data_IF_557008289887
#
_entry.id   IF_557008289887
#
_cell.length_a   1.000
_cell.length_b   1.000
_cell.length_c   1.000
_cell.angle_alpha   90.00
_cell.angle_beta   90.00
_cell.angle_gamma   90.00
#
_symmetry.space_group_name_H-M   'P 1'
#
loop_
_entity.id
_entity.type
_entity.pdbx_description
1 polymer ?
#
# COMPACT_ATOMS: atom_id res chain seq x y z
N UNK A 1 -77.01 -36.17 -7.96
CA UNK A 1 -76.03 -35.29 -6.95
C UNK A 1 -75.33 -36.40 -6.36
N UNK A 2 -74.01 -36.22 -6.08
CA UNK A 2 -72.33 -37.21 -5.93
C UNK A 2 -72.69 -37.66 -7.31
N UNK A 3 -71.46 -37.23 -8.29
CA UNK A 3 -70.38 -38.24 -8.95
C UNK A 3 -69.55 -37.16 -9.60
N UNK A 4 -69.47 -35.70 -9.48
CA UNK A 4 -68.99 -34.89 -10.30
C UNK A 4 -67.52 -34.38 -9.55
N UNK A 5 -67.10 -34.56 -8.80
CA UNK A 5 -66.32 -34.13 -7.50
C UNK A 5 -65.19 -34.65 -7.41
N UNK A 6 -65.16 -35.65 -7.75
CA UNK A 6 -63.86 -36.39 -7.32
C UNK A 6 -63.25 -36.84 -8.58
N UNK A 7 -63.66 -36.59 -9.70
CA UNK A 7 -63.09 -36.34 -11.05
C UNK A 7 -61.81 -35.52 -11.15
N UNK A 8 -62.09 -34.05 -10.44
CA UNK A 8 -61.66 -33.21 -10.74
C UNK A 8 -59.75 -33.07 -10.38
N UNK A 9 -59.64 -33.77 -9.35
CA UNK A 9 -58.59 -33.88 -8.17
C UNK A 9 -57.86 -34.75 -8.87
N UNK A 10 -57.58 -36.21 -9.31
CA UNK A 10 -56.90 -36.80 -10.00
C UNK A 10 -55.88 -36.68 -11.51
N UNK A 11 -56.25 -35.38 -11.98
CA UNK A 11 -55.96 -34.31 -13.03
C UNK A 11 -54.67 -33.42 -12.65
N UNK A 12 -54.14 -33.55 -11.57
CA UNK A 12 -53.39 -32.15 -11.21
C UNK A 12 -52.69 -32.72 -10.26
N UNK A 13 -51.63 -34.10 -10.54
CA UNK A 13 -50.63 -35.00 -10.22
C UNK A 13 -49.58 -35.72 -10.93
N UNK A 14 -49.93 -35.22 -12.35
CA UNK A 14 -48.84 -35.40 -13.52
C UNK A 14 -48.54 -34.30 -14.22
N UNK A 15 -47.45 -33.14 -13.98
CA UNK A 15 -46.50 -32.82 -15.00
C UNK A 15 -46.07 -31.99 -13.62
N UNK A 16 -45.61 -31.72 -12.56
CA UNK A 16 -43.89 -31.59 -12.03
C UNK A 16 -43.40 -32.06 -12.30
N UNK A 17 -42.89 -32.91 -13.62
CA UNK A 17 -41.43 -33.31 -14.14
C UNK A 17 -40.65 -31.63 -13.63
N UNK A 18 -40.16 -32.13 -12.17
CA UNK A 18 -39.15 -31.06 -11.87
C UNK A 18 -38.19 -31.08 -12.76
N UNK A 19 -37.72 -29.90 -13.76
CA UNK A 19 -36.93 -29.60 -14.44
C UNK A 19 -35.23 -29.21 -13.34
N UNK A 20 -35.41 -30.36 -12.81
CA UNK A 20 -33.91 -30.09 -11.88
C UNK A 20 -32.87 -29.71 -12.92
N UNK A 21 -32.32 -28.62 -12.96
CA UNK A 21 -31.09 -28.30 -13.89
C UNK A 21 -30.66 -29.53 -13.48
N UNK A 22 -29.86 -30.52 -14.72
CA UNK A 22 -28.60 -31.24 -14.56
C UNK A 22 -27.57 -29.61 -14.38
N UNK A 23 -26.87 -29.40 -13.14
CA UNK A 23 -25.78 -29.18 -12.90
C UNK A 23 -24.79 -30.14 -13.39
N UNK A 24 -24.12 -29.60 -14.24
CA UNK A 24 -23.12 -30.24 -15.35
C UNK A 24 -22.35 -30.02 -14.05
N UNK A 25 -21.28 -30.78 -14.28
CA UNK A 25 -19.98 -30.98 -12.85
C UNK A 25 -19.35 -30.06 -13.34
N UNK A 26 -18.89 -28.83 -12.25
CA UNK A 26 -18.08 -27.95 -12.36
C UNK A 26 -18.28 -26.95 -11.32
N UNK A 27 -17.68 -26.04 -11.12
CA UNK A 27 -17.32 -24.93 -9.87
C UNK A 27 -18.02 -23.47 -10.72
N UNK A 28 -18.43 -22.27 -10.03
CA UNK A 28 -18.30 -21.08 -10.45
C UNK A 28 -18.62 -20.41 -9.40
N UNK A 29 -17.91 -18.98 -9.79
CA UNK A 29 -17.62 -17.91 -8.66
C UNK A 29 -17.91 -16.41 -9.41
N UNK A 30 -19.28 -16.01 -9.40
CA UNK A 30 -19.26 -14.18 -10.10
C UNK A 30 -19.59 -13.39 -8.64
N UNK A 31 -18.61 -12.84 -8.69
CA UNK A 31 -19.04 -11.20 -8.04
C UNK A 31 -19.44 -10.32 -8.94
N UNK A 32 -20.85 -9.36 -8.20
CA UNK A 32 -21.09 -8.33 -8.63
C UNK A 32 -20.51 -6.71 -7.61
N UNK A 33 -20.72 -5.91 -8.81
CA UNK A 33 -20.34 -4.02 -7.41
C UNK A 33 -18.94 -3.98 -8.26
N UNK A 34 -18.11 -3.35 -7.54
CA UNK A 34 -16.89 -2.48 -8.02
C UNK A 34 -15.88 -3.03 -8.50
N UNK A 35 -15.88 -4.46 -7.94
CA UNK A 35 -14.98 -5.34 -9.10
C UNK A 35 -16.01 -6.57 -9.75
N UNK A 36 -16.22 -6.68 -10.64
CA UNK A 36 -17.27 -7.81 -11.66
C UNK A 36 -16.07 -8.79 -12.10
N UNK A 37 -16.40 -9.81 -11.32
CA UNK A 37 -15.48 -10.96 -12.18
C UNK A 37 -16.58 -12.04 -12.33
N UNK A 38 -16.38 -13.27 -12.91
CA UNK A 38 -16.75 -14.44 -13.03
C UNK A 38 -15.33 -16.15 -13.05
N UNK A 39 -15.56 -16.43 -12.38
CA UNK A 39 -14.68 -17.77 -12.44
C UNK A 39 -15.20 -18.97 -12.43
N UNK A 40 -14.96 -20.05 -13.53
CA UNK A 40 -15.15 -21.07 -13.55
C UNK A 40 -14.48 -22.17 -13.65
N UNK A 41 -14.40 -23.31 -13.09
CA UNK A 41 -13.25 -24.65 -12.82
C UNK A 41 -13.96 -25.52 -13.25
N UNK A 42 -13.60 -26.39 -13.89
CA UNK A 42 -13.72 -27.72 -14.03
C UNK A 42 -12.43 -28.38 -14.07
N UNK A 43 -12.86 -29.51 -13.89
CA UNK A 43 -11.40 -30.95 -14.28
C UNK A 43 -11.69 -32.03 -14.63
N UNK A 44 -10.38 -32.63 -15.64
CA UNK A 44 -10.74 -33.90 -16.35
C UNK A 44 -10.02 -34.87 -15.66
N UNK A 45 -9.95 -36.35 -15.93
CA UNK A 45 -9.07 -36.97 -16.02
C UNK A 45 -8.03 -37.55 -16.78
N UNK A 46 -6.60 -37.34 -16.83
CA UNK A 46 -5.97 -37.41 -18.32
C UNK A 46 -5.33 -38.75 -18.50
N UNK A 47 -6.16 -39.89 -18.90
CA UNK A 47 -5.68 -41.30 -19.58
C UNK A 47 -4.58 -41.06 -19.90
N UNK A 48 -3.74 -40.62 -20.71
CA UNK A 48 -2.51 -40.56 -21.35
C UNK A 48 -1.38 -40.01 -20.07
N UNK A 49 -1.65 -39.04 -19.27
CA UNK A 49 -0.39 -38.83 -18.18
C UNK A 49 -1.07 -39.03 -17.12
N UNK A 50 -1.44 -39.99 -17.15
CA UNK A 50 -2.59 -40.52 -15.67
C UNK A 50 -2.65 -39.11 -14.82
N UNK A 51 -2.79 -38.02 -14.76
CA UNK A 51 -3.26 -36.81 -14.04
C UNK A 51 -3.97 -35.79 -13.95
N UNK A 52 -4.47 -35.25 -13.47
CA UNK A 52 -5.68 -34.35 -13.53
C UNK A 52 -5.91 -32.99 -13.80
N UNK A 53 -6.32 -32.45 -15.25
CA UNK A 53 -6.09 -31.40 -15.88
C UNK A 53 -7.26 -30.36 -15.14
N UNK A 54 -7.05 -28.96 -15.16
CA UNK A 54 -7.86 -28.22 -14.85
C UNK A 54 -8.44 -27.41 -16.10
N UNK A 55 -9.72 -26.85 -16.70
CA UNK A 55 -10.19 -25.78 -17.21
C UNK A 55 -10.68 -24.98 -16.83
N UNK A 56 -10.06 -23.13 -16.71
CA UNK A 56 -10.27 -22.15 -16.07
C UNK A 56 -10.89 -21.36 -17.60
N UNK A 57 -12.12 -20.69 -16.82
CA UNK A 57 -12.62 -19.63 -17.67
C UNK A 57 -12.63 -18.37 -16.70
N UNK A 58 -12.29 -17.50 -17.42
CA UNK A 58 -12.37 -16.32 -16.39
C UNK A 58 -13.05 -15.23 -16.93
N UNK A 59 -13.72 -14.23 -16.88
CA UNK A 59 -14.57 -12.95 -17.25
C UNK A 59 -14.18 -12.00 -15.97
N UNK A 60 -13.45 -10.86 -16.07
CA UNK A 60 -13.47 -10.09 -15.42
C UNK A 60 -13.40 -8.33 -16.06
N UNK A 61 -14.51 -7.82 -16.25
CA UNK A 61 -14.43 -6.21 -16.52
C UNK A 61 -13.66 -5.34 -15.55
N UNK A 62 -12.42 -4.57 -16.77
CA UNK A 62 -11.51 -3.67 -16.03
C UNK A 62 -12.13 -2.43 -15.82
N UNK A 63 -11.19 -2.12 -14.33
CA UNK A 63 -11.53 -0.16 -14.32
C UNK A 63 -11.68 0.85 -15.70
N UNK A 64 -12.32 1.57 -15.67
CA UNK A 64 -11.85 2.12 -16.85
C UNK A 64 -10.84 3.54 -16.93
N UNK A 65 -9.91 2.88 -15.95
CA UNK A 65 -8.37 3.70 -16.30
C UNK A 65 -7.20 2.66 -16.36
N UNK A 66 -7.80 1.18 -16.76
CA UNK A 66 -6.78 -0.28 -17.20
C UNK A 66 -6.88 -0.82 -15.83
N UNK A 67 -5.68 -1.29 -15.65
CA UNK A 67 -5.06 -2.12 -15.10
C UNK A 67 -5.40 -3.98 -15.51
N UNK A 68 -5.42 -4.77 -14.55
CA UNK A 68 -5.42 -6.11 -14.39
C UNK A 68 -5.87 -6.87 -13.59
N UNK A 69 -6.19 -7.42 -13.49
CA UNK A 69 -7.19 -9.15 -12.83
C UNK A 69 -6.47 -10.29 -12.89
N UNK A 70 -6.44 -10.88 -11.98
CA UNK A 70 -5.77 -12.46 -11.26
C UNK A 70 -6.49 -13.45 -10.96
N UNK A 71 -6.64 -14.33 -11.33
CA UNK A 71 -7.13 -15.69 -10.23
C UNK A 71 -5.54 -16.70 -10.23
N UNK A 72 -5.74 -17.17 -8.68
CA UNK A 72 -4.75 -18.10 -8.51
C UNK A 72 -4.77 -19.55 -7.61
N UNK A 73 -4.03 -20.50 -7.95
CA UNK A 73 -4.51 -21.70 -7.12
C UNK A 73 -3.64 -21.47 -5.74
N UNK A 74 -3.62 -21.75 -4.49
CA UNK A 74 -3.38 -21.17 -3.54
C UNK A 74 -3.97 -20.69 -2.27
N UNK A 75 -3.32 -20.36 -0.83
CA UNK A 75 -3.42 -20.02 -0.06
C UNK A 75 -3.14 -18.70 0.25
N UNK A 76 -1.88 -18.82 -0.45
CA UNK A 76 -1.02 -16.64 -0.50
C UNK A 76 0.00 -17.44 -1.88
N UNK A 77 -0.04 -15.90 -2.02
CA UNK A 77 1.09 -15.70 -3.22
C UNK A 77 1.98 -16.69 -3.21
N UNK A 78 3.13 -16.75 -2.14
CA UNK A 78 3.78 -17.44 -2.04
C UNK A 78 3.79 -19.34 -2.89
N UNK A 79 4.27 -19.40 -3.76
CA UNK A 79 3.99 -20.65 -4.20
C UNK A 79 2.91 -21.01 -4.97
N UNK A 80 1.73 -19.70 -5.30
CA UNK A 80 0.57 -19.81 -5.96
C UNK A 80 1.05 -20.05 -7.36
N UNK A 81 0.04 -20.85 -8.07
CA UNK A 81 -0.22 -20.99 -9.70
C UNK A 81 -1.12 -19.37 -9.95
N UNK A 82 -0.73 -18.45 -10.58
CA UNK A 82 -1.34 -17.31 -11.01
C UNK A 82 -1.82 -17.05 -12.07
N UNK A 83 -2.67 -16.73 -12.42
CA UNK A 83 -2.97 -16.36 -13.88
C UNK A 83 -3.69 -15.07 -14.35
N UNK A 84 -3.04 -13.94 -15.01
CA UNK A 84 -2.88 -12.37 -14.88
C UNK A 84 -3.57 -12.14 -16.06
N UNK A 85 -4.70 -11.55 -16.15
CA UNK A 85 -4.92 -10.89 -17.35
C UNK A 85 -5.14 -8.93 -17.33
N UNK A 86 -4.39 -8.86 -18.57
CA UNK A 86 -4.34 -7.22 -18.82
C UNK A 86 -4.22 -7.34 -20.42
N UNK A 87 -4.95 -5.87 -20.60
CA UNK A 87 -4.69 -5.46 -22.20
C UNK A 87 -3.41 -4.31 -22.14
N UNK A 88 -2.87 -4.05 -23.52
CA UNK A 88 -2.54 -2.69 -23.66
C UNK A 88 -3.42 -1.93 -23.80
N UNK A 89 -2.20 -0.47 -23.62
CA UNK A 89 -3.53 1.23 -23.97
C UNK A 89 -3.92 0.83 -25.26
N UNK A 90 -4.47 -0.01 -26.11
CA UNK A 90 -4.94 0.00 -27.28
C UNK A 90 -6.49 -0.59 -26.94
N UNK A 91 -6.61 -1.56 -25.07
CA UNK A 91 -7.60 -2.48 -24.87
C UNK A 91 -8.15 -3.26 -25.89
N UNK A 92 -7.45 -3.59 -27.30
CA UNK A 92 -8.29 -4.60 -28.21
C UNK A 92 -7.66 -6.20 -28.30
N UNK A 93 -6.82 -6.04 -27.36
CA UNK A 93 -5.99 -7.67 -27.65
C UNK A 93 -5.57 -8.22 -26.14
N UNK A 94 -5.97 -9.25 -25.50
CA UNK A 94 -5.96 -9.37 -24.15
C UNK A 94 -4.43 -10.23 -24.23
N UNK A 95 -3.71 -9.74 -23.12
CA UNK A 95 -2.45 -10.92 -22.99
C UNK A 95 -3.21 -11.76 -21.39
N UNK A 96 -2.34 -13.19 -21.58
CA UNK A 96 -2.75 -14.12 -20.02
C UNK A 96 -1.22 -14.67 -20.02
N UNK A 97 -0.60 -14.04 -18.70
CA UNK A 97 0.40 -14.34 -18.19
C UNK A 97 0.39 -15.72 -16.93
N UNK A 98 1.00 -16.21 -16.92
CA UNK A 98 1.11 -17.41 -15.82
C UNK A 98 2.18 -17.07 -14.99
N UNK A 99 2.27 -17.26 -13.73
CA UNK A 99 2.76 -16.68 -12.62
C UNK A 99 3.40 -17.50 -11.23
N UNK A 100 4.47 -17.26 -10.91
CA UNK A 100 4.34 -17.87 -9.18
C UNK A 100 5.16 -16.79 -8.77
N UNK A 101 5.36 -16.82 -7.14
CA UNK A 101 6.12 -15.88 -6.76
C UNK A 101 6.59 -16.74 -5.06
N UNK A 102 7.41 -16.28 -4.84
CA UNK A 102 8.29 -16.75 -3.43
C UNK A 102 7.51 -16.02 -2.06
N UNK A 103 7.20 -15.01 -2.10
CA UNK A 103 6.57 -14.13 -1.15
C UNK A 103 5.83 -12.86 -1.60
N UNK A 104 5.32 -12.15 -1.14
CA UNK A 104 5.04 -10.84 -1.64
C UNK A 104 5.73 -9.89 -2.01
N UNK A 105 6.34 -10.20 -3.08
CA UNK A 105 6.73 -9.72 -4.12
C UNK A 105 5.99 -9.90 -5.55
N UNK A 106 6.69 -9.02 -6.53
CA UNK A 106 6.50 -9.25 -7.90
C UNK A 106 6.79 -10.81 -8.44
N UNK A 107 5.06 -11.05 -8.94
CA UNK A 107 5.30 -12.84 -9.57
C UNK A 107 5.84 -12.16 -10.69
N UNK A 108 7.01 -13.73 -11.20
CA UNK A 108 7.90 -13.76 -12.45
C UNK A 108 6.78 -15.24 -12.62
N UNK A 109 7.34 -15.18 -14.46
CA UNK A 109 6.64 -16.08 -15.22
C UNK A 109 7.53 -17.11 -14.58
N UNK A 110 6.73 -18.94 -15.21
CA UNK A 110 7.20 -20.12 -14.55
C UNK A 110 8.42 -20.40 -15.68
N UNK A 111 9.27 -20.68 -15.37
CA UNK A 111 10.09 -21.25 -15.92
C UNK A 111 10.27 -23.05 -15.89
N UNK A 112 11.12 -23.78 -14.91
CA UNK A 112 11.44 -25.34 -15.18
C UNK A 112 10.82 -26.22 -14.22
N UNK A 113 9.73 -25.34 -13.68
CA UNK A 113 8.75 -26.28 -12.77
C UNK A 113 7.21 -26.26 -13.19
N UNK A 114 6.64 -25.75 -14.17
CA UNK A 114 5.66 -25.32 -14.45
C UNK A 114 4.94 -26.62 -14.94
N UNK A 115 3.27 -26.93 -14.69
CA UNK A 115 2.77 -27.48 -15.79
C UNK A 115 2.36 -27.01 -16.81
N UNK A 116 2.15 -28.01 -17.89
CA UNK A 116 1.78 -27.31 -19.40
C UNK A 116 0.37 -26.65 -19.19
N UNK A 117 0.81 -25.28 -19.70
CA UNK A 117 -0.45 -24.19 -19.52
C UNK A 117 -0.81 -23.96 -20.88
N UNK A 118 -2.15 -23.69 -21.35
CA UNK A 118 -2.50 -23.37 -22.88
C UNK A 118 -3.50 -22.80 -22.80
N UNK A 119 -3.64 -21.27 -23.41
CA UNK A 119 -4.43 -20.17 -23.43
C UNK A 119 -5.55 -20.84 -24.61
N UNK A 120 -6.48 -21.14 -24.72
CA UNK A 120 -7.45 -21.95 -25.95
C UNK A 120 -8.22 -20.51 -26.34
N UNK A 121 -8.44 -19.34 -25.34
CA UNK A 121 -9.09 -18.11 -25.62
C UNK A 121 -8.52 -16.95 -24.82
N UNK A 122 -8.23 -15.93 -25.15
CA UNK A 122 -8.15 -14.71 -24.46
C UNK A 122 -8.41 -13.45 -25.97
N UNK A 123 -9.32 -12.75 -24.91
CA UNK A 123 -10.68 -11.97 -25.66
C UNK A 123 -10.70 -10.28 -24.97
N UNK A 124 -11.14 -9.29 -25.87
CA UNK A 124 -11.44 -8.38 -25.45
C UNK A 124 -12.69 -8.17 -25.93
N UNK A 125 -14.06 -8.37 -25.04
CA UNK A 125 -15.41 -8.04 -25.40
C UNK A 125 -15.47 -6.72 -25.70
N UNK A 126 -15.85 -6.45 -27.29
CA UNK A 126 -15.83 -5.09 -27.86
C UNK A 126 -16.71 -4.15 -27.18
N UNK A 127 -17.92 -4.15 -26.86
CA UNK A 127 -19.16 -4.32 -26.51
C UNK A 127 -19.42 -3.47 -25.13
N UNK A 128 -18.42 -4.37 -23.98
CA UNK A 128 -18.14 -4.49 -22.59
C UNK A 128 -16.39 -3.55 -22.14
N UNK A 129 -15.99 -4.29 -23.24
CA UNK A 129 -14.41 -4.19 -22.58
C UNK A 129 -14.33 -5.14 -21.58
N UNK A 130 -14.65 -6.16 -21.48
CA UNK A 130 -14.22 -7.57 -20.54
C UNK A 130 -13.48 -8.26 -21.08
N UNK A 131 -12.47 -8.52 -19.94
CA UNK A 131 -11.58 -9.55 -20.34
C UNK A 131 -12.43 -11.35 -20.11
N UNK A 132 -12.13 -11.88 -21.37
CA UNK A 132 -12.78 -13.16 -21.42
C UNK A 132 -11.43 -14.32 -21.93
N UNK A 133 -10.74 -15.00 -20.88
CA UNK A 133 -9.62 -15.86 -20.99
C UNK A 133 -10.51 -17.45 -20.65
N UNK A 134 -9.93 -18.39 -21.61
CA UNK A 134 -10.02 -19.62 -21.12
C UNK A 134 -9.07 -20.40 -21.18
N UNK A 135 -8.57 -21.07 -20.08
CA UNK A 135 -6.92 -21.14 -20.10
C UNK A 135 -7.32 -23.34 -19.53
N UNK A 136 -6.23 -23.90 -20.18
CA UNK A 136 -6.52 -25.33 -19.61
C UNK A 136 -4.62 -25.60 -19.29
N UNK A 137 -4.87 -26.37 -17.83
CA UNK A 137 -3.61 -26.76 -17.15
C UNK A 137 -3.24 -27.85 -16.95
N UNK A 138 -2.69 -28.44 -17.73
CA UNK A 138 -2.53 -30.32 -17.91
C UNK A 138 -1.06 -30.92 -16.87
N UNK A 139 -1.96 -31.82 -16.50
CA UNK A 139 -1.52 -32.14 -14.92
C UNK A 139 -1.65 -31.52 -14.06
N UNK A 140 -2.03 -30.65 -13.29
CA UNK A 140 -2.20 -29.57 -12.84
C UNK A 140 -2.24 -29.36 -11.41
N UNK A 141 -2.69 -31.40 -11.03
CA UNK A 141 -2.12 -31.95 -9.66
C UNK A 141 -0.86 -32.28 -9.16
N UNK A 142 -0.24 -32.28 -10.26
CA UNK A 142 1.59 -31.92 -9.69
C UNK A 142 1.98 -30.85 -9.32
N UNK A 143 1.09 -29.50 -9.43
CA UNK A 143 1.43 -28.47 -8.99
C UNK A 143 1.53 -28.43 -7.20
N UNK A 144 2.65 -27.98 -6.41
CA UNK A 144 2.45 -28.03 -5.15
C UNK A 144 1.15 -27.57 -4.42
N UNK A 145 0.73 -28.10 -4.19
CA UNK A 145 -0.63 -27.00 -3.12
C UNK A 145 -2.06 -27.19 -3.69
N UNK A 146 -2.48 -27.85 -4.71
CA UNK A 146 -3.68 -28.22 -5.32
C UNK A 146 -3.63 -29.93 -5.09
N UNK A 147 -4.66 -30.04 -4.31
CA UNK A 147 -5.24 -31.47 -3.96
C UNK A 147 -6.83 -31.73 -4.56
N UNK A 148 -7.27 -32.32 -5.65
CA UNK A 148 -7.92 -32.43 -5.50
C UNK A 148 -9.22 -33.53 -5.03
N UNK A 149 -9.07 -33.72 -3.79
CA UNK A 149 -9.66 -34.25 -2.91
C UNK A 149 -10.30 -33.75 -2.52
N UNK A 150 -9.80 -32.21 -1.98
CA UNK A 150 -10.29 -31.36 -0.80
C UNK A 150 -11.71 -30.32 -1.54
N UNK A 151 -12.73 -30.36 -0.37
CA UNK A 151 -13.65 -29.87 -0.81
C UNK A 151 -13.32 -28.53 -0.37
N UNK A 152 -12.18 -28.16 0.05
CA UNK A 152 -11.97 -26.79 0.48
C UNK A 152 -10.34 -26.45 -0.04
N UNK A 153 -10.03 -26.36 -1.36
CA UNK A 153 -8.71 -26.29 -1.87
C UNK A 153 -8.67 -24.11 -2.08
N UNK A 154 -7.96 -24.13 -1.75
CA UNK A 154 -7.50 -22.63 -1.05
C UNK A 154 -7.70 -22.06 -2.81
N UNK A 155 -8.08 -20.96 -3.55
CA UNK A 155 -7.83 -20.12 -4.43
C UNK A 155 -7.70 -18.36 -4.18
N UNK A 156 -7.30 -17.50 -4.78
CA UNK A 156 -7.14 -16.33 -4.85
C UNK A 156 -7.43 -15.40 -5.70
N UNK A 157 -8.32 -13.98 -6.01
CA UNK A 157 -8.09 -13.46 -6.89
C UNK A 157 -7.57 -12.24 -6.61
N UNK A 158 -6.90 -11.23 -7.44
CA UNK A 158 -6.65 -9.70 -7.00
C UNK A 158 -6.90 -8.69 -8.66
N UNK A 159 -7.17 -7.69 -8.20
CA UNK A 159 -7.14 -6.52 -9.14
C UNK A 159 -5.98 -5.51 -8.76
N UNK A 160 -5.92 -4.97 -10.14
CA UNK A 160 -4.87 -3.90 -10.44
C UNK A 160 -6.26 -2.95 -10.82
N UNK A 161 -6.72 -1.26 -10.55
CA UNK A 161 -7.60 -0.79 -11.33
C UNK A 161 -6.48 0.60 -12.43
N UNK A 162 -5.52 0.67 -12.40
CA UNK A 162 -4.69 1.72 -13.05
C UNK A 162 -3.20 1.48 -13.44
N UNK A 163 -2.86 0.81 -13.49
CA UNK A 163 -1.82 0.65 -14.24
C UNK A 163 -1.89 0.18 -15.52
N UNK A 164 -0.94 1.01 -16.78
CA UNK A 164 -1.19 1.09 -18.34
C UNK A 164 0.11 0.65 -18.53
N UNK A 165 -0.41 -0.98 -19.63
CA UNK A 165 0.80 -1.34 -20.23
C UNK A 165 1.03 -0.76 -21.73
N UNK A 166 1.96 -0.94 -21.54
CA UNK A 166 2.76 -0.63 -22.96
C UNK A 166 2.70 -1.10 -24.33
N UNK A 167 2.93 -2.60 -23.81
CA UNK A 167 2.76 -4.06 -24.92
C UNK A 167 1.85 -4.99 -24.12
N UNK A 168 2.01 -6.13 -25.15
CA UNK A 168 1.52 -7.41 -24.15
C UNK A 168 2.31 -8.67 -23.88
N UNK A 169 3.52 -8.00 -23.31
CA UNK A 169 4.72 -8.35 -23.02
C UNK A 169 4.06 -9.50 -21.83
N UNK A 170 3.74 -10.72 -22.04
CA UNK A 170 3.46 -11.93 -20.66
C UNK A 170 4.31 -11.32 -19.23
N UNK A 171 5.90 -11.07 -19.69
CA UNK A 171 6.59 -11.04 -18.71
C UNK A 171 6.38 -9.12 -18.03
N UNK A 172 5.72 -8.66 -18.48
CA UNK A 172 5.40 -7.02 -17.95
C UNK A 172 5.62 -7.02 -16.37
N UNK A 173 6.37 -5.65 -16.01
CA UNK A 173 5.83 -5.23 -14.73
C UNK A 173 4.90 -5.69 -14.06
N UNK A 174 4.55 -5.66 -12.82
CA UNK A 174 3.07 -5.46 -12.08
C UNK A 174 3.41 -4.77 -11.12
N UNK A 175 2.28 -3.51 -10.98
CA UNK A 175 1.73 -3.25 -10.07
C UNK A 175 1.06 -3.38 -8.92
N UNK A 176 1.33 -3.55 -7.31
CA UNK A 176 0.61 -4.18 -6.43
C UNK A 176 -1.25 -4.16 -7.04
N UNK A 177 -1.51 -4.73 -6.26
CA UNK A 177 -3.32 -5.07 -6.77
C UNK A 177 -3.42 -3.99 -5.38
N UNK A 178 -5.15 -3.75 -5.76
CA UNK A 178 -5.37 -2.58 -4.63
C UNK A 178 -6.45 -3.54 -3.97
N UNK A 179 -7.13 -4.54 -4.76
CA UNK A 179 -8.41 -5.36 -4.27
C UNK A 179 -7.96 -7.02 -4.38
N UNK A 180 -8.14 -7.33 -3.43
CA UNK A 180 -7.19 -9.24 -3.69
C UNK A 180 -8.91 -10.15 -2.49
N UNK A 181 -8.85 -11.45 -2.83
CA UNK A 181 -9.59 -12.09 -1.60
C UNK A 181 -9.13 -13.41 -1.96
N UNK A 182 -9.59 -14.13 -0.86
CA UNK A 182 -9.65 -15.63 -0.90
C UNK A 182 -10.54 -16.02 -1.01
N UNK A 183 -10.35 -17.44 -2.26
CA UNK A 183 -11.83 -18.29 -2.46
C UNK A 183 -11.17 -19.85 -2.37
N UNK A 184 -12.64 -20.63 -1.89
CA UNK A 184 -12.03 -22.43 -1.61
C UNK A 184 -13.09 -23.05 -2.97
N UNK A 185 -12.83 -23.83 -3.14
CA UNK A 185 -13.07 -24.31 -4.65
C UNK A 185 -13.74 -25.74 -3.86
N UNK A 186 -14.83 -26.55 -4.25
CA UNK A 186 -15.17 -27.80 -4.43
C UNK A 186 -14.10 -28.33 -5.38
N UNK A 187 -13.13 -29.46 -5.21
CA UNK A 187 -12.88 -29.97 -6.07
C UNK A 187 -13.02 -31.64 -6.42
N UNK A 188 -13.76 -31.92 -5.85
CA UNK A 188 -14.47 -33.05 -6.01
C UNK A 188 -15.70 -32.74 -7.14
N UNK A 189 -16.57 -31.64 -7.15
CA UNK A 189 -18.03 -31.26 -7.73
C UNK A 189 -17.29 -30.45 -8.62
N UNK A 190 -15.63 -30.40 -9.23
CA UNK A 190 -15.26 -30.08 -10.56
C UNK A 190 -15.33 -30.84 -11.42
N UNK A 191 -15.22 -32.19 -10.98
CA UNK A 191 -14.83 -33.37 -12.27
C UNK A 191 -15.84 -34.02 -13.22
N UNK A 192 -15.82 -33.33 -14.54
CA UNK A 192 -16.80 -34.17 -15.56
C UNK A 192 -15.79 -35.20 -15.86
N UNK A 193 -17.24 -35.75 -16.40
CA UNK A 193 -16.90 -37.89 -17.25
C UNK A 193 -15.91 -37.28 -18.26
N UNK A 194 -15.50 -37.81 -18.72
CA UNK A 194 -14.35 -37.73 -20.15
C UNK A 194 -15.42 -37.31 -21.32
N UNK A 195 -16.30 -37.59 -21.69
CA UNK A 195 -16.81 -37.27 -23.14
C UNK A 195 -17.79 -35.95 -22.82
N UNK A 196 -17.85 -35.14 -21.27
CA UNK A 196 -18.64 -34.08 -21.36
C UNK A 196 -17.90 -32.81 -21.54
N UNK A 197 -18.85 -32.11 -22.27
CA UNK A 197 -18.13 -30.67 -22.66
C UNK A 197 -17.64 -29.91 -21.49
N UNK A 198 -17.09 -28.96 -21.59
CA UNK A 198 -16.32 -28.38 -21.03
C UNK A 198 -17.18 -27.02 -20.52
N UNK A 199 -18.33 -26.78 -19.82
CA UNK A 199 -19.39 -25.39 -19.47
C UNK A 199 -18.51 -24.22 -19.84
N UNK A 200 -19.51 -23.81 -20.35
CA UNK A 200 -18.70 -21.98 -20.23
C UNK A 200 -19.05 -21.35 -19.09
N UNK A 201 -18.85 -20.23 -18.61
CA UNK A 201 -19.59 -19.00 -17.96
C UNK A 201 -21.07 -19.04 -18.41
N UNK A 202 -21.84 -19.25 -17.00
CA UNK A 202 -23.22 -19.82 -16.94
C UNK A 202 -23.64 -18.03 -16.71
N UNK A 203 -24.39 -17.75 -17.59
CA UNK A 203 -25.60 -16.27 -18.39
C UNK A 203 -26.04 -15.72 -17.03
N UNK A 204 -26.58 -16.48 -16.43
CA UNK A 204 -27.11 -16.29 -15.12
C UNK A 204 -26.28 -15.49 -14.48
N UNK A 205 -25.06 -15.14 -14.57
CA UNK A 205 -23.50 -15.32 -13.73
C UNK A 205 -24.06 -15.81 -11.79
N UNK A 206 -24.58 -17.19 -12.01
CA UNK A 206 -24.86 -17.57 -10.30
C UNK A 206 -23.70 -18.53 -10.16
N UNK A 207 -23.68 -18.68 -8.74
CA UNK A 207 -22.35 -18.78 -8.25
C UNK A 207 -22.73 -20.68 -7.23
N UNK A 208 -22.20 -21.48 -7.75
CA UNK A 208 -21.82 -22.64 -7.31
C UNK A 208 -20.78 -23.20 -7.21
N UNK A 209 -20.22 -24.46 -5.95
CA UNK A 209 -18.91 -25.11 -6.02
C UNK A 209 -17.64 -24.43 -5.55
N UNK A 210 -18.07 -23.12 -6.00
CA UNK A 210 -16.94 -22.07 -4.86
C UNK A 210 -17.71 -21.00 -4.08
N UNK A 211 -16.59 -21.23 -2.91
CA UNK A 211 -17.04 -19.98 -2.04
C UNK A 211 -15.96 -19.38 -1.24
N UNK A 212 -16.58 -17.88 -1.67
CA UNK A 212 -15.82 -16.58 -0.52
C UNK A 212 -15.20 -16.91 0.37
N UNK A 213 -13.69 -17.11 1.22
CA UNK A 213 -13.85 -17.11 2.16
C UNK A 213 -13.27 -15.79 3.12
N UNK A 214 -12.81 -14.58 2.29
CA UNK A 214 -12.69 -13.79 3.06
C UNK A 214 -12.40 -12.68 1.46
N UNK A 215 -13.06 -11.24 1.35
CA UNK A 215 -13.01 -10.13 0.96
C UNK A 215 -11.66 -9.92 1.54
N UNK A 216 -10.35 -9.84 0.57
CA UNK A 216 -9.40 -8.24 1.09
C UNK A 216 -10.14 -7.23 0.65
N UNK A 217 -10.66 -6.29 1.44
CA UNK A 217 -11.45 -5.02 0.84
C UNK A 217 -11.08 -3.80 1.82
N UNK A 218 -9.72 -3.21 1.28
CA UNK A 218 -9.67 -1.39 1.97
C UNK A 218 -8.00 -2.36 3.07
N UNK A 219 -7.31 -0.91 2.54
CA UNK A 219 -6.31 -0.81 3.48
C UNK A 219 -6.34 -0.66 4.88
N UNK A 220 -6.18 -2.04 5.74
CA UNK A 220 -6.67 -2.14 7.28
C UNK A 220 -6.60 -0.57 8.35
N UNK A 221 -7.91 -0.16 9.08
CA UNK A 221 -7.58 1.25 9.64
C UNK A 221 -6.47 1.24 10.58
N UNK A 222 -5.49 0.14 10.96
CA UNK A 222 -4.19 0.75 11.23
C UNK A 222 -3.05 1.44 10.59
N UNK A 223 -3.37 1.11 9.34
CA UNK A 223 -2.82 1.48 8.37
C UNK A 223 -3.40 3.31 7.82
N UNK A 224 -4.29 3.20 8.09
CA UNK A 224 -4.81 4.46 7.81
C UNK A 224 -4.80 5.48 8.51
N UNK A 225 -4.72 5.03 10.15
CA UNK A 225 -4.48 5.69 11.08
C UNK A 225 -2.70 6.22 10.94
N UNK A 226 -2.16 4.91 11.00
CA UNK A 226 -0.50 4.61 10.67
C UNK A 226 0.04 6.55 9.89
N UNK A 227 -0.58 6.65 8.54
CA UNK A 227 -0.45 7.30 7.53
C UNK A 227 -0.70 8.67 7.77
N UNK A 228 -2.20 8.99 9.10
CA UNK A 228 -2.38 10.11 9.37
C UNK A 228 -1.39 10.25 10.28
N UNK A 229 -1.01 9.48 11.64
CA UNK A 229 -0.11 10.17 12.79
C UNK A 229 0.77 10.60 12.42
N UNK A 230 1.94 9.99 10.97
CA UNK A 230 2.83 10.36 9.98
C UNK A 230 3.26 11.70 9.66
N UNK A 231 2.00 12.20 8.67
CA UNK A 231 1.97 13.27 8.38
C UNK A 231 2.08 13.85 9.25
N UNK A 232 0.68 14.25 10.66
CA UNK A 232 1.19 15.06 11.45
C UNK A 232 2.30 15.10 12.16
N UNK A 233 2.73 14.30 12.53
CA UNK A 233 4.46 14.30 13.19
C UNK A 233 5.44 14.96 12.53
N UNK A 234 5.56 14.39 10.95
CA UNK A 234 6.59 14.62 10.15
C UNK A 234 6.15 16.17 9.20
N UNK A 235 5.28 16.57 9.00
CA UNK A 235 4.87 17.76 8.11
C UNK A 235 4.06 18.86 8.98
N UNK A 236 3.61 18.15 10.38
CA UNK A 236 2.96 19.14 11.11
C UNK A 236 4.22 19.34 12.14
N UNK A 237 4.18 18.00 13.36
CA UNK A 237 4.46 18.58 14.89
C UNK A 237 6.35 19.01 14.80
N UNK A 238 6.96 18.42 14.16
CA UNK A 238 8.50 18.22 14.21
C UNK A 238 8.70 19.46 12.81
N UNK A 239 8.11 19.76 11.72
CA UNK A 239 8.32 20.76 10.99
C UNK A 239 8.24 21.92 12.07
N UNK A 240 7.19 22.27 12.78
CA UNK A 240 6.63 23.07 13.52
C UNK A 240 7.69 23.70 14.37
N UNK A 241 8.19 22.35 15.22
CA UNK A 241 9.28 22.68 16.19
C UNK A 241 10.41 23.24 15.43
N UNK A 242 10.78 22.73 14.67
CA UNK A 242 12.59 23.35 13.20
C UNK A 242 12.26 25.02 12.61
N UNK A 243 11.14 25.19 12.56
CA UNK A 243 10.58 26.33 12.65
C UNK A 243 10.48 27.40 13.65
N UNK A 244 10.18 27.23 14.66
CA UNK A 244 10.11 27.54 16.04
C UNK A 244 11.32 28.15 16.35
N UNK A 245 12.42 27.14 17.14
CA UNK A 245 13.40 27.57 16.83
C UNK A 245 14.45 28.66 16.39
N UNK A 246 13.87 29.15 15.02
CA UNK A 246 14.36 29.84 14.25
C UNK A 246 13.54 31.37 14.82
N UNK A 247 12.26 31.47 15.79
CA UNK A 247 11.52 32.66 15.39
C UNK A 247 12.27 33.30 16.86
N UNK A 248 11.98 34.82 16.74
CA UNK A 248 12.22 35.55 17.34
C UNK A 248 11.01 35.36 18.99
N UNK A 249 11.46 34.25 19.58
CA UNK A 249 10.54 34.33 20.64
C UNK A 249 10.83 34.02 21.80
N UNK A 250 10.88 34.52 23.25
CA UNK A 250 11.97 33.81 24.35
C UNK A 250 11.11 32.63 24.43
N UNK A 251 10.52 32.02 24.31
CA UNK A 251 9.83 30.55 24.57
C UNK A 251 10.35 29.25 23.29
N UNK A 252 11.05 30.12 22.07
CA UNK A 252 11.84 29.09 20.76
C UNK A 252 12.36 27.92 21.58
N UNK A 253 13.23 27.83 22.19
CA UNK A 253 13.45 26.60 22.85
C UNK A 253 12.58 25.62 23.65
N UNK A 254 11.84 26.36 24.28
CA UNK A 254 10.62 25.22 24.92
C UNK A 254 9.85 24.70 24.12
N UNK A 255 9.55 25.74 23.11
CA UNK A 255 8.40 25.05 22.22
C UNK A 255 9.17 23.96 21.07
N UNK A 256 10.69 24.26 20.82
CA UNK A 256 10.93 23.47 19.37
C UNK A 256 10.77 22.09 20.70
N UNK A 257 11.81 21.55 21.81
CA UNK A 257 12.34 20.97 22.76
C UNK A 257 10.86 19.63 22.74
N UNK A 258 10.10 20.47 22.94
CA UNK A 258 8.57 19.64 23.45
C UNK A 258 7.53 19.59 22.35
N UNK A 259 7.73 19.75 21.00
CA UNK A 259 7.60 19.64 19.43
C UNK A 259 8.05 18.52 19.16
N UNK A 260 9.49 18.27 19.67
CA UNK A 260 10.26 17.43 19.32
C UNK A 260 10.22 15.73 20.00
N UNK A 261 10.11 16.05 21.11
CA UNK A 261 9.55 15.42 21.87
C UNK A 261 8.26 14.27 21.51
N UNK A 262 7.19 14.79 21.78
CA UNK A 262 5.73 14.68 21.21
C UNK A 262 5.74 13.87 19.98
N UNK A 263 6.29 14.45 18.83
CA UNK A 263 6.25 14.06 17.63
C UNK A 263 7.51 12.75 17.29
N UNK A 264 8.55 12.81 18.49
CA UNK A 264 9.60 11.40 18.35
C UNK A 264 8.35 10.42 19.03
N UNK A 265 7.78 10.66 20.02
CA UNK A 265 7.45 9.66 21.06
C UNK A 265 5.94 9.40 20.11
N UNK A 266 5.00 9.70 19.16
CA UNK A 266 3.78 9.21 18.58
C UNK A 266 4.54 8.35 17.21
N UNK A 267 5.97 9.07 16.69
CA UNK A 267 6.44 8.33 15.78
C UNK A 267 7.07 6.99 15.57
N UNK A 268 7.32 7.15 17.35
CA UNK A 268 8.55 5.68 17.25
C UNK A 268 6.91 4.95 17.57
N UNK A 269 6.07 4.92 18.30
CA UNK A 269 4.94 4.06 18.98
C UNK A 269 4.07 3.77 17.77
N UNK A 270 4.04 4.61 16.57
CA UNK A 270 2.78 4.28 15.15
C UNK A 270 3.80 3.19 14.72
N UNK A 271 5.13 3.59 14.28
CA UNK A 271 5.93 2.53 13.62
C UNK A 271 6.29 1.08 14.25
N UNK A 272 6.48 1.30 15.40
CA UNK A 272 7.00 0.12 16.41
C UNK A 272 5.25 -0.43 16.27
N UNK A 273 4.01 0.06 16.28
CA UNK A 273 2.87 -0.70 15.93
C UNK A 273 2.62 -1.57 14.46
N UNK A 274 3.19 -0.64 13.66
CA UNK A 274 2.50 -1.43 12.50
C UNK A 274 4.25 -2.48 12.33
N UNK A 275 5.49 -1.98 12.49
CA UNK A 275 6.41 -3.21 12.63
C UNK A 275 6.23 -4.46 13.17
N UNK A 276 5.31 -4.14 14.03
CA UNK A 276 5.41 -5.44 14.60
C UNK A 276 3.74 -6.44 13.57
N UNK A 277 3.21 -5.72 13.37
CA UNK A 277 2.18 -6.61 12.24
C UNK A 277 3.04 -6.86 10.84
N UNK A 278 4.04 -6.60 10.85
CA UNK A 278 4.52 -6.32 9.41
C UNK A 278 5.03 -8.01 8.77
N UNK A 279 4.41 -8.55 8.01
CA UNK A 279 5.03 -10.05 8.20
C UNK A 279 6.24 -9.64 6.90
N UNK A 280 6.56 -8.70 6.11
CA UNK A 280 7.45 -8.37 5.34
C UNK A 280 7.93 -7.33 5.10
N UNK A 281 9.01 -7.10 4.85
CA UNK A 281 10.09 -5.43 4.93
C UNK A 281 9.93 -4.95 3.20
N UNK A 282 8.87 -4.42 2.95
CA UNK A 282 8.93 -3.46 1.46
C UNK A 282 9.48 -2.20 1.51
N UNK A 283 9.70 -1.63 0.45
CA UNK A 283 10.69 -0.31 0.16
C UNK A 283 9.79 0.72 1.22
N UNK A 284 9.04 0.84 1.46
CA UNK A 284 8.76 1.96 2.25
C UNK A 284 8.48 1.45 4.07
N UNK A 285 8.78 0.00 4.49
CA UNK A 285 8.98 0.06 5.73
C UNK A 285 10.70 -0.58 6.01
N UNK A 286 11.25 -0.42 4.82
CA UNK A 286 13.10 -0.58 4.95
C UNK A 286 13.36 1.19 5.66
N UNK A 287 12.73 2.17 4.48
CA UNK A 287 12.74 3.25 5.04
C UNK A 287 12.29 3.77 6.46
N UNK A 288 11.26 3.36 6.62
CA UNK A 288 10.59 3.61 8.22
C UNK A 288 11.35 3.32 9.01
N UNK A 289 11.77 2.26 8.85
CA UNK A 289 12.63 1.60 9.71
C UNK A 289 13.82 2.49 10.18
N UNK A 290 14.90 2.41 9.11
CA UNK A 290 16.02 3.86 8.93
C UNK A 290 15.83 4.59 9.66
N UNK A 291 14.76 5.32 9.10
CA UNK A 291 13.96 6.85 10.05
C UNK A 291 13.94 7.14 10.94
N UNK A 292 12.98 5.36 11.86
CA UNK A 292 12.59 5.47 13.04
C UNK A 292 13.89 5.35 13.89
N UNK A 293 15.19 4.26 13.45
CA UNK A 293 16.26 4.28 14.15
C UNK A 293 17.17 5.41 14.35
N UNK A 294 16.99 6.46 13.24
CA UNK A 294 17.91 7.79 13.04
C UNK A 294 16.97 8.44 14.15
N UNK A 295 15.74 8.55 14.40
CA UNK A 295 15.30 9.56 15.46
C UNK A 295 15.22 8.99 16.33
N UNK A 296 15.82 7.70 16.98
CA UNK A 296 15.57 7.62 18.05
C UNK A 296 17.40 7.92 18.45
N UNK A 297 17.95 8.23 17.33
CA UNK A 297 20.04 8.98 17.37
C UNK A 297 19.41 9.94 17.67
N UNK A 298 18.68 10.90 16.52
CA UNK A 298 18.38 12.54 16.73
C UNK A 298 18.27 12.76 18.29
N UNK A 299 17.14 11.82 18.65
CA UNK A 299 17.26 12.63 20.53
C UNK A 299 17.91 12.13 21.00
N UNK A 300 19.01 11.28 21.15
CA UNK A 300 20.17 10.98 21.85
C UNK A 300 20.88 12.06 21.50
N UNK A 301 21.50 12.46 20.29
CA UNK A 301 22.64 13.90 19.84
C UNK A 301 21.99 14.78 20.42
N UNK A 302 20.57 14.83 20.34
CA UNK A 302 19.93 16.48 21.04
C UNK A 302 20.25 16.54 22.30
N UNK A 303 20.03 15.60 22.95
CA UNK A 303 20.36 15.49 24.70
C UNK A 303 21.54 16.03 24.93
N UNK A 304 22.86 14.88 24.06
CA UNK A 304 23.91 15.28 24.51
C UNK A 304 24.21 16.71 23.88
N UNK A 305 23.82 17.68 22.50
CA UNK A 305 24.02 18.84 22.26
C UNK A 305 23.65 19.99 23.31
N UNK A 306 22.38 19.55 24.06
CA UNK A 306 22.12 20.50 25.43
C UNK A 306 22.49 20.29 26.37
N UNK A 307 23.47 19.13 26.67
CA UNK A 307 24.09 19.80 27.83
C UNK A 307 25.22 20.18 27.74
N UNK A 308 25.98 19.87 26.09
CA UNK A 308 27.79 20.28 26.19
C UNK A 308 27.15 22.23 26.11
N UNK A 309 26.27 22.55 25.05
CA UNK A 309 25.68 24.16 24.84
C UNK A 309 25.50 24.64 26.19
N UNK A 310 25.06 24.28 26.95
CA UNK A 310 24.63 24.68 28.67
C UNK A 310 25.88 24.99 29.21
N UNK A 311 26.65 24.12 29.22
CA UNK A 311 28.14 23.76 29.83
C UNK A 311 29.19 25.26 29.01
N UNK A 312 29.12 24.92 27.92
CA UNK A 312 30.66 25.96 26.93
C UNK A 312 29.74 26.75 26.12
N UNK A 313 28.87 27.26 26.40
CA UNK A 313 27.72 28.36 25.43
C UNK A 313 28.71 28.54 24.02
N UNK A 314 29.32 27.54 23.60
CA UNK A 314 29.67 27.16 21.82
C UNK A 314 29.05 25.96 20.98
N UNK A 315 29.22 26.14 19.93
CA UNK A 315 29.03 24.83 19.03
C UNK A 315 29.68 24.40 19.02
N UNK A 316 29.42 22.56 19.50
CA UNK A 316 30.23 21.47 19.66
C UNK A 316 29.71 20.78 18.50
N UNK A 317 30.50 19.85 17.81
CA UNK A 317 30.24 18.71 17.31
C UNK A 317 29.07 18.26 17.24
N UNK A 318 28.47 17.79 18.29
CA UNK A 318 27.08 17.69 18.70
C UNK A 318 25.95 18.51 17.77
N UNK A 319 26.49 19.69 17.87
CA UNK A 319 25.23 20.89 17.14
C UNK A 319 25.44 20.42 16.13
N UNK A 320 26.32 20.43 14.73
CA UNK A 320 26.56 19.87 13.61
C UNK A 320 25.86 18.74 13.37
N UNK A 321 26.23 17.67 14.09
CA UNK A 321 25.50 16.09 14.17
C UNK A 321 23.61 16.58 14.18
N UNK A 322 23.67 17.00 15.15
CA UNK A 322 21.84 17.14 15.40
C UNK A 322 21.38 17.75 14.42
N UNK A 323 22.03 19.28 13.80
CA UNK A 323 21.23 20.38 12.91
C UNK A 323 21.58 19.43 11.74
N UNK A 324 22.07 18.43 11.09
CA UNK A 324 22.51 17.44 9.91
C UNK A 324 21.59 16.49 9.66
N UNK A 325 21.94 16.12 10.97
CA UNK A 325 20.88 14.49 11.14
C UNK A 325 19.40 14.75 11.10
N UNK A 326 19.21 15.77 11.46
CA UNK A 326 17.74 16.47 11.84
C UNK A 326 17.29 16.47 10.43
N UNK A 327 17.85 17.23 9.67
CA UNK A 327 17.58 17.96 8.25
C UNK A 327 17.18 16.48 7.42
N UNK A 328 18.28 15.86 6.97
CA UNK A 328 18.30 14.48 6.62
C UNK A 328 17.14 13.33 7.01
N UNK A 329 16.85 13.48 8.32
CA UNK A 329 15.68 12.85 8.97
C UNK A 329 14.06 13.07 8.44
N UNK A 330 14.38 14.72 8.84
CA UNK A 330 12.38 15.38 7.98
C UNK A 330 12.32 14.77 6.38
N UNK A 331 13.69 14.87 5.49
CA UNK A 331 13.54 14.84 4.25
C UNK A 331 13.25 13.26 3.77
N UNK A 332 13.74 12.66 4.60
CA UNK A 332 13.82 10.79 4.37
C UNK A 332 12.45 10.39 5.19
N UNK A 333 11.99 11.62 6.17
CA UNK A 333 10.36 11.11 6.73
C UNK A 333 9.16 11.18 5.61
N UNK A 334 8.99 12.92 5.28
CA UNK A 334 8.94 13.31 4.41
C UNK A 334 8.57 12.64 3.07
N UNK A 335 9.97 11.90 2.69
CA UNK A 335 9.47 11.17 1.58
C UNK A 335 9.16 10.01 1.78
N UNK A 336 9.47 9.36 2.61
CA UNK A 336 8.75 7.87 3.56
C UNK A 336 7.29 7.94 3.24
N UNK A 337 6.46 9.12 4.15
CA UNK A 337 5.07 9.37 3.66
C UNK A 337 4.88 9.06 2.12
N UNK A 338 5.10 10.20 1.10
CA UNK A 338 4.94 9.68 0.08
C UNK A 338 4.88 7.78 -0.65
N UNK A 339 6.14 7.47 0.03
CA UNK A 339 5.96 5.97 -0.55
C UNK A 339 4.83 5.48 -0.21
N UNK A 340 4.67 5.74 1.30
CA UNK A 340 3.67 4.88 1.51
C UNK A 340 2.44 5.18 1.29
N UNK A 341 1.65 6.77 0.93
CA UNK A 341 0.78 7.12 0.42
C UNK A 341 0.85 6.31 -1.32
N UNK A 342 1.35 6.14 -1.86
CA UNK A 342 1.82 5.75 -3.31
C UNK A 342 1.25 4.07 -3.24
N UNK A 343 1.87 3.33 -2.19
CA UNK A 343 1.71 1.85 -1.89
C UNK A 343 0.32 1.51 -0.97
N UNK A 344 -0.31 2.38 -0.30
CA UNK A 344 -1.44 2.47 -0.36
C UNK A 344 -2.81 2.98 -1.35
N UNK A 345 -2.24 3.10 -2.55
CA UNK A 345 -2.96 3.52 -3.44
C UNK A 345 -3.59 4.69 -3.89
N UNK A 346 -3.08 5.71 -3.07
CA UNK A 346 -3.58 6.98 -2.72
C UNK A 346 -3.79 7.52 -4.66
N UNK A 347 -4.46 8.59 -4.59
CA UNK A 347 -4.72 8.94 -6.31
C UNK A 347 -3.50 10.14 -6.68
N UNK A 348 -3.53 9.80 -7.85
CA UNK A 348 -2.46 11.03 -8.47
C UNK A 348 -3.02 12.80 -7.55
N UNK A 349 -4.60 12.92 -7.80
CA UNK A 349 -4.56 13.94 -7.05
C UNK A 349 -3.49 14.20 -5.63
N UNK A 350 -4.04 13.14 -5.01
CA UNK A 350 -3.56 12.85 -3.57
C UNK A 350 -2.15 13.09 -2.74
N UNK A 351 -1.12 12.22 -3.93
CA UNK A 351 -0.12 12.65 -4.42
C UNK A 351 0.73 13.80 -4.59
N UNK A 352 -0.34 14.57 -5.54
CA UNK A 352 0.33 16.37 -5.80
C UNK A 352 0.34 16.92 -4.99
N UNK A 353 -1.10 17.03 -3.83
CA UNK A 353 -1.27 17.53 -2.94
C UNK A 353 -0.24 17.73 -1.78
N UNK A 354 0.08 16.34 -1.46
CA UNK A 354 1.56 16.13 -0.37
C UNK A 354 2.37 16.72 -0.86
N UNK A 355 3.13 16.67 -2.67
CA UNK A 355 3.96 17.31 -3.21
C UNK A 355 4.06 18.46 -2.78
N UNK A 356 3.08 19.42 -2.96
CA UNK A 356 2.64 20.77 -2.91
C UNK A 356 2.65 21.29 -1.67
N UNK A 357 2.48 20.68 -0.54
CA UNK A 357 2.67 21.07 0.77
C UNK A 357 3.68 20.74 1.39
N UNK A 358 4.73 19.31 0.90
CA UNK A 358 6.01 19.62 1.37
C UNK A 358 7.21 20.18 0.44
N UNK A 359 6.57 21.23 -0.83
CA UNK A 359 7.50 22.02 -1.36
C UNK A 359 7.25 23.30 -0.70
N UNK A 360 5.77 23.52 -0.31
CA UNK A 360 5.78 24.76 0.29
C UNK A 360 6.32 24.88 2.05
N UNK A 361 6.73 23.94 2.50
CA UNK A 361 7.20 23.61 3.67
C UNK A 361 8.66 24.36 3.33
N UNK A 362 8.85 23.11 2.70
CA UNK A 362 10.62 23.64 2.34
C UNK A 362 10.65 24.89 1.60
N UNK A 363 9.85 25.69 1.17
CA UNK A 363 10.29 27.61 0.88
C UNK A 363 10.10 27.73 1.98
N UNK A 364 9.44 27.67 2.87
CA UNK A 364 8.93 28.52 4.11
C UNK A 364 10.11 28.11 5.38
N UNK A 365 10.54 27.17 5.49
CA UNK A 365 11.85 26.89 6.22
C UNK A 365 13.03 27.81 5.81
N UNK A 366 13.03 27.49 4.34
CA UNK A 366 14.53 28.54 3.73
C UNK A 366 14.09 30.11 3.96
N UNK A 367 13.11 30.42 3.95
CA UNK A 367 12.59 31.90 4.00
C UNK A 367 13.04 32.44 6.09
N UNK A 368 12.58 31.50 6.34
CA UNK A 368 12.32 31.53 8.09
C UNK A 368 13.87 31.68 8.10
N UNK A 369 14.67 30.68 7.59
CA UNK A 369 15.93 30.51 7.79
C UNK A 369 17.02 31.42 7.33
N UNK A 370 16.85 32.54 6.32
CA UNK A 370 17.04 33.34 6.00
C UNK A 370 16.66 34.99 6.82
N UNK A 371 15.98 34.65 7.27
CA UNK A 371 14.97 35.85 7.85
C UNK A 371 15.67 36.12 9.26
N UNK A 372 15.87 34.76 9.63
CA UNK A 372 16.77 34.42 11.03
C UNK A 372 18.43 34.83 10.98
N UNK A 373 19.25 34.50 9.67
CA UNK A 373 20.43 34.68 9.68
C UNK A 373 20.66 36.24 9.44
N UNK A 374 19.42 36.94 8.70
CA UNK A 374 19.79 38.64 8.72
C UNK A 374 19.53 39.48 9.73
N UNK A 375 18.73 38.60 10.81
CA UNK A 375 18.57 39.49 12.32
C UNK A 375 19.58 38.94 12.80
N UNK A 376 19.95 37.84 13.20
CA UNK A 376 21.79 38.18 13.91
C UNK A 376 22.42 38.67 13.39
N UNK A 377 22.38 38.66 12.11
CA UNK A 377 23.57 39.65 11.38
C UNK A 377 23.80 41.25 11.93
N UNK A 378 21.97 41.82 11.76
CA UNK A 378 21.28 42.91 12.24
C UNK A 378 22.26 43.17 13.99
N UNK A 379 21.97 42.48 14.63
CA UNK A 379 22.00 42.29 15.77
C UNK A 379 23.61 41.92 16.34
N UNK A 380 24.84 41.68 15.27
CA UNK A 380 25.87 41.58 15.85
C UNK A 380 26.65 42.71 15.14
N UNK A 381 25.78 43.17 14.44
CA UNK A 381 26.28 44.55 13.79
C UNK A 381 26.19 45.78 14.81
N UNK A 382 24.88 45.98 15.38
CA UNK A 382 24.30 46.55 15.94
C UNK A 382 25.03 46.88 17.53
N UNK A 383 25.38 45.50 18.03
CA UNK A 383 26.09 45.45 18.98
C UNK A 383 27.85 45.98 18.76
N UNK A 384 28.30 45.38 17.95
CA UNK A 384 29.68 45.97 17.43
C UNK A 384 29.61 47.20 17.48
N UNK A 385 28.65 48.03 16.85
CA UNK A 385 28.81 49.58 16.68
C UNK A 385 28.36 50.04 18.29
N UNK A 386 27.81 49.82 19.38
CA UNK A 386 27.82 50.35 20.48
C UNK A 386 29.27 50.33 21.52
N UNK A 387 29.56 48.65 20.89
CA UNK A 387 31.40 48.68 21.78
C UNK A 387 31.88 49.71 21.28
N UNK A 388 31.99 49.76 20.28
CA UNK A 388 32.96 50.70 19.53
C UNK A 388 32.42 52.60 20.19
N UNK A 389 31.26 52.78 20.18
CA UNK A 389 30.75 54.39 20.57
C UNK A 389 31.32 54.30 22.48
N UNK A 390 31.26 53.09 23.11
CA UNK A 390 31.62 53.12 24.69
C UNK A 390 32.89 53.29 24.30
N UNK A 391 33.66 52.28 23.93
CA UNK A 391 35.61 52.64 23.57
C UNK A 391 35.82 54.16 23.53
N UNK A 392 35.00 54.87 22.20
CA UNK A 392 35.25 56.29 21.77
C UNK A 392 34.90 57.34 23.11
N UNK A 393 33.81 57.22 23.65
CA UNK A 393 33.59 58.01 25.10
C UNK A 393 34.30 58.02 26.11
N UNK A 394 34.96 56.56 26.46
CA UNK A 394 35.94 56.53 27.36
C UNK A 394 37.17 57.16 27.31
N UNK A 395 37.75 57.71 26.01
CA UNK A 395 38.75 57.94 26.01
C UNK A 395 38.66 59.72 25.85
N UNK A 396 37.16 60.14 25.50
CA UNK A 396 37.29 61.52 26.14
C UNK A 396 37.03 62.12 26.94
N UNK A 397 36.69 61.01 28.30
CA UNK A 397 36.08 61.50 29.52
C UNK A 397 37.90 62.14 30.66
N UNK A 398 37.48 62.79 30.60
CA UNK A 398 38.41 64.41 31.33
C UNK A 398 38.13 63.68 33.18
N UNK A 399 39.68 63.76 34.32
CA UNK A 399 39.21 63.82 35.11
C UNK A 399 38.78 63.97 35.79
N UNK A 400 37.80 63.95 36.33
CA UNK A 400 37.13 64.45 38.05
C UNK A 400 36.69 63.41 38.84
N UNK A 401 37.91 64.24 39.72
CA UNK A 401 37.73 63.83 41.37
C UNK A 401 37.23 64.14 42.07
N UNK A 402 36.58 62.81 43.18
CA UNK A 402 36.52 62.77 44.36
C UNK A 402 34.74 62.78 44.71
N UNK A 403 34.00 61.75 45.06
CA UNK A 403 33.89 61.83 46.59
C UNK A 403 33.05 60.60 47.03
N UNK A 404 33.30 59.82 48.11
CA UNK A 404 32.52 58.44 47.99
C UNK A 404 31.18 58.96 49.50
N UNK A 405 30.35 58.17 48.74
CA UNK A 405 29.21 58.22 50.27
C UNK A 405 28.26 57.29 49.64
N UNK A 406 28.06 55.85 50.41
CA UNK A 406 26.84 55.38 51.06
C UNK A 406 25.63 55.20 50.41
N UNK A 407 25.08 54.16 50.47
CA UNK A 407 23.82 53.55 50.53
C UNK A 407 22.41 54.09 49.87
N UNK A 408 21.72 52.94 49.21
CA UNK A 408 20.53 52.16 49.82
C UNK A 408 19.83 51.22 48.97
N UNK A 409 19.69 50.12 50.16
CA UNK A 409 18.43 49.23 49.91
C UNK A 409 17.23 49.69 49.55
N UNK A 410 16.32 49.25 48.53
CA UNK A 410 15.47 49.12 48.76
C UNK A 410 14.55 48.22 47.61
#
# INVERSE_FOLDING_TARGET
MRVHFLQLCLLALFSAAQWQPVLSAGAQYCQKGDLEFCMAVSSKENVASQGKDIYLSISATPHSTGGWFSVGIGAKMAGALMFILYSDSSQKELAVSVRTATGHVMPTAITDAAPEIKVTKAVVVPETGTYLAEIVCYSCDKWPGIDFNSASQPWMFAENRGQVFNSLDTNARLDMHQSHGHLVVDMPSTLLSTDEAIPSIDSQKQSFGIRVKTHGKETSIAVKIHGFIMTICFMGIFYFGTVMIRWPHSQSFRLHWIAQLVASLLAIASAAYMLSRAKHLGTHKRIGLVVTSLLILQGWIGYRHHIVFVQQHRRSLFSTGHVWLGRSILCLGIFNIGTGMYYSGWSALGLTVWFIVAVAEAAFFVYVSIRHRRRKQQDDKTSKVVDQEDSAGNENGEEIEGVPLMERMA
#
